data_IF_504194935052
#
_entry.id   IF_504194935052
#
_cell.length_a   1.000
_cell.length_b   1.000
_cell.length_c   1.000
_cell.angle_alpha   90.00
_cell.angle_beta   90.00
_cell.angle_gamma   90.00
#
_symmetry.space_group_name_H-M   'P 1'
#
loop_
_entity.id
_entity.type
_entity.pdbx_description
1 polymer ?
#
# COMPACT_ATOMS: atom_id res chain seq x y z
N UNK A 1 24.00 6.54 -13.39
CA UNK A 1 23.85 7.03 -12.02
C UNK A 1 23.08 6.32 -11.16
N UNK A 2 23.70 5.66 -10.18
CA UNK A 2 23.11 4.99 -9.16
C UNK A 2 22.19 6.62 -8.41
N UNK A 3 21.28 6.54 -8.18
CA UNK A 3 20.74 7.42 -6.78
C UNK A 3 21.06 6.79 -5.82
N UNK A 4 22.08 7.43 -5.02
CA UNK A 4 22.31 6.83 -3.75
C UNK A 4 20.92 7.97 -3.05
N UNK A 5 20.23 6.38 -3.23
CA UNK A 5 18.86 6.91 -2.08
C UNK A 5 19.74 7.59 -0.73
N UNK A 6 19.80 8.76 0.08
CA UNK A 6 20.14 9.38 0.66
C UNK A 6 19.89 8.91 1.95
N UNK A 7 20.58 8.48 3.06
CA UNK A 7 20.54 7.55 4.81
C UNK A 7 19.49 8.37 5.41
N UNK A 8 18.95 9.52 4.48
CA UNK A 8 18.53 10.46 5.88
C UNK A 8 17.18 10.89 4.82
N UNK A 9 16.49 10.24 3.98
CA UNK A 9 15.14 10.63 3.41
C UNK A 9 14.39 9.30 2.98
N UNK A 10 13.15 9.46 3.64
CA UNK A 10 12.34 8.24 3.62
C UNK A 10 11.87 8.20 2.05
N UNK A 11 11.85 7.38 1.15
CA UNK A 11 11.23 6.84 -0.10
C UNK A 11 10.40 6.07 -0.69
N UNK A 12 9.02 6.45 -0.79
CA UNK A 12 8.24 5.23 -0.73
C UNK A 12 7.93 4.67 -2.16
N UNK A 13 7.40 3.59 -2.70
CA UNK A 13 6.90 3.21 -3.93
C UNK A 13 5.15 3.02 -3.70
N UNK A 14 4.34 3.52 -4.15
CA UNK A 14 2.82 2.86 -4.24
C UNK A 14 2.61 3.01 -5.89
N UNK A 15 2.65 2.24 -6.87
CA UNK A 15 2.63 2.18 -7.98
C UNK A 15 1.81 1.30 -8.45
N UNK A 16 1.15 1.45 -9.55
CA UNK A 16 0.28 -0.32 -10.46
C UNK A 16 0.71 -1.64 -9.86
N UNK A 17 2.23 -1.18 -10.21
CA UNK A 17 2.71 -2.77 -9.80
C UNK A 17 3.11 -3.13 -8.35
N UNK A 18 2.79 -2.16 -7.54
CA UNK A 18 2.14 -2.60 -6.59
C UNK A 18 0.75 -2.93 -6.21
N UNK A 19 0.47 -3.59 -6.81
CA UNK A 19 -0.73 -4.52 -6.75
C UNK A 19 -0.95 -5.60 -7.43
N UNK A 20 -1.30 -6.25 -7.02
CA UNK A 20 -1.98 -8.18 -7.21
C UNK A 20 -2.63 -8.51 -6.71
N UNK A 21 -3.59 -8.93 -7.67
CA UNK A 21 -4.43 -10.14 -7.43
C UNK A 21 -4.44 -11.55 -6.78
N UNK A 22 -4.60 -11.79 -5.42
CA UNK A 22 -3.85 -13.05 -4.81
C UNK A 22 -4.39 -14.41 -5.43
N UNK A 23 -4.16 -15.04 -5.78
CA UNK A 23 -4.10 -16.15 -6.10
C UNK A 23 -5.02 -16.94 -4.29
N UNK A 24 -5.84 -16.20 -3.74
CA UNK A 24 -6.68 -17.20 -2.62
C UNK A 24 -8.04 -16.27 -2.81
N UNK A 25 -8.92 -17.19 -2.29
CA UNK A 25 -10.34 -17.17 -2.65
C UNK A 25 -10.90 -17.29 -1.23
N UNK A 26 -11.07 -15.48 -1.03
CA UNK A 26 -11.80 -15.19 0.26
C UNK A 26 -13.38 -14.88 0.61
N UNK A 27 -14.03 -15.20 1.43
CA UNK A 27 -15.56 -14.80 1.34
C UNK A 27 -15.77 -13.38 2.05
N UNK A 28 -15.94 -12.86 0.50
CA UNK A 28 -17.04 -11.23 0.87
C UNK A 28 -17.79 -11.08 1.94
N UNK A 29 -18.52 -9.63 2.11
CA UNK A 29 -19.22 -9.01 3.07
C UNK A 29 -20.82 -10.18 3.13
N UNK A 30 -20.75 -10.70 1.92
CA UNK A 30 -22.41 -11.49 1.53
C UNK A 30 -21.66 -12.82 1.24
N UNK A 31 -20.56 -13.30 1.48
CA UNK A 31 -20.15 -14.49 1.72
C UNK A 31 -20.30 -15.59 0.09
N UNK A 32 -19.74 -14.70 -0.54
CA UNK A 32 -19.38 -15.12 -1.62
C UNK A 32 -17.73 -15.03 -1.99
N UNK A 33 -17.33 -16.19 -2.52
CA UNK A 33 -15.74 -16.54 -2.93
C UNK A 33 -15.52 -15.20 -3.92
N UNK A 34 -14.42 -14.87 -3.42
CA UNK A 34 -13.70 -13.38 -4.31
C UNK A 34 -12.37 -13.34 -4.20
N UNK A 35 -11.25 -12.97 -5.28
CA UNK A 35 -9.99 -12.71 -5.18
C UNK A 35 -9.62 -11.44 -4.70
N UNK A 36 -9.38 -11.48 -3.34
CA UNK A 36 -8.66 -9.95 -3.28
C UNK A 36 -7.76 -9.51 -3.71
N UNK A 37 -7.74 -8.07 -4.23
CA UNK A 37 -6.49 -6.96 -4.61
C UNK A 37 -5.48 -7.15 -3.27
N UNK A 38 -4.45 -7.10 -3.16
CA UNK A 38 -3.72 -6.56 -2.22
C UNK A 38 -2.95 -5.22 -3.03
N UNK A 39 -2.93 -4.20 -2.23
CA UNK A 39 -2.43 -2.79 -2.69
C UNK A 39 -1.14 -2.59 -1.69
N UNK A 40 0.44 -2.81 -1.88
CA UNK A 40 1.25 -2.53 -0.62
C UNK A 40 2.12 -1.08 -0.88
N UNK A 41 2.27 -0.28 0.14
CA UNK A 41 3.10 0.68 -0.03
C UNK A 41 4.53 0.39 0.44
N UNK A 42 5.70 0.19 0.31
CA UNK A 42 7.10 -0.64 0.42
C UNK A 42 8.28 1.34 0.64
N UNK A 43 8.72 0.92 1.54
CA UNK A 43 9.89 1.68 1.41
C UNK A 43 11.03 1.37 0.55
N UNK A 44 11.52 2.02 -0.26
CA UNK A 44 12.33 1.98 -1.33
C UNK A 44 14.05 1.29 -0.91
N UNK A 45 14.28 1.72 0.33
CA UNK A 45 15.60 1.76 1.06
C UNK A 45 15.77 0.39 1.90
N UNK A 46 14.57 0.44 2.80
CA UNK A 46 14.89 -0.99 3.56
C UNK A 46 14.47 -2.24 3.25
N UNK A 47 13.30 -2.01 1.92
CA UNK A 47 11.99 -3.21 1.50
C UNK A 47 10.83 -3.53 2.35
N UNK A 48 11.03 -2.79 3.28
CA UNK A 48 9.59 -2.36 4.50
C UNK A 48 8.49 -1.98 4.17
N UNK A 49 7.56 -3.21 3.94
CA UNK A 49 6.17 -2.82 3.79
C UNK A 49 5.50 -1.91 4.67
N UNK A 50 5.42 -0.09 4.80
CA UNK A 50 5.09 0.36 5.67
C UNK A 50 3.77 1.07 5.51
N UNK A 51 2.49 0.04 4.82
CA UNK A 51 1.21 0.01 4.57
C UNK A 51 0.72 -0.85 3.53
N UNK A 52 -0.25 -1.21 3.61
CA UNK A 52 -0.86 -1.62 2.31
C UNK A 52 -2.86 -1.84 2.65
N UNK A 53 -3.21 -2.22 1.92
CA UNK A 53 -4.95 -2.92 1.94
C UNK A 53 -5.22 -3.59 0.51
N UNK A 54 -6.17 -4.59 1.41
CA UNK A 54 -7.13 -5.52 0.61
C UNK A 54 -8.17 -5.07 0.05
N UNK A 55 -8.46 -5.31 -1.06
CA UNK A 55 -9.64 -5.10 -1.88
C UNK A 55 -10.22 -6.02 -2.89
N UNK A 56 -11.80 -6.36 -3.15
CA UNK A 56 -12.21 -7.02 -3.15
C UNK A 56 -12.67 -6.42 -5.30
N UNK A 57 -12.84 -4.87 -5.40
CA UNK A 57 -12.45 -3.93 -6.54
C UNK A 57 -10.98 -3.83 -7.27
N UNK A 58 -11.13 -3.80 -8.25
CA UNK A 58 -9.79 -3.10 -9.14
C UNK A 58 -9.73 -1.81 -7.62
N UNK A 59 -7.94 -2.08 -7.38
CA UNK A 59 -7.06 -0.91 -6.42
C UNK A 59 -7.68 0.58 -7.32
N UNK A 60 -8.46 1.13 -6.32
CA UNK A 60 -8.88 2.75 -6.57
C UNK A 60 -7.56 4.05 -6.30
N UNK A 61 -8.34 4.94 -6.74
CA UNK A 61 -7.36 6.31 -5.47
C UNK A 61 -7.25 6.39 -4.29
N UNK A 62 -8.81 5.79 -4.19
CA UNK A 62 -9.16 5.75 -2.11
C UNK A 62 -8.44 4.55 -1.82
N UNK A 63 -8.68 3.53 -2.37
CA UNK A 63 -7.65 1.91 -2.03
C UNK A 63 -5.68 2.68 -1.58
N UNK A 64 -4.94 3.49 -2.74
CA UNK A 64 -4.00 4.10 -2.84
C UNK A 64 -4.42 4.93 -1.08
N UNK A 65 -5.13 5.99 -1.40
CA UNK A 65 -4.80 6.79 -0.21
C UNK A 65 -4.90 6.17 1.37
N UNK A 66 -5.65 4.77 1.56
CA UNK A 66 -6.35 4.38 2.49
C UNK A 66 -4.72 3.57 3.01
N UNK A 67 -3.69 3.70 1.99
CA UNK A 67 -2.76 2.58 2.46
C UNK A 67 -1.72 3.33 2.38
N UNK A 68 -1.41 4.77 1.87
CA UNK A 68 -0.97 5.38 2.54
C UNK A 68 -1.13 6.47 3.96
N UNK A 69 -2.56 6.62 4.30
CA UNK A 69 -2.98 6.94 5.74
C UNK A 69 -2.47 5.86 6.48
N UNK A 70 -2.56 4.31 5.87
CA UNK A 70 -1.88 3.19 7.12
C UNK A 70 0.11 3.74 7.02
N UNK A 71 0.36 4.21 5.88
CA UNK A 71 1.67 4.17 6.52
C UNK A 71 2.14 5.31 6.95
N UNK A 72 1.09 6.24 6.85
CA UNK A 72 1.43 8.06 7.15
C UNK A 72 1.42 7.46 9.10
N UNK A 73 0.30 6.59 9.42
CA UNK A 73 -0.31 7.11 10.94
C UNK A 73 0.67 5.68 11.58
N UNK A 74 0.97 6.20 12.74
CA UNK A 74 1.71 4.91 13.87
C UNK A 74 1.06 3.66 13.84
N UNK A 75 1.67 2.73 14.20
CA UNK A 75 0.90 1.36 14.21
C UNK A 75 0.64 1.19 15.22
N UNK A 76 -0.60 0.58 15.68
CA UNK A 76 -1.47 0.00 16.53
C UNK A 76 -0.20 -1.25 17.29
N UNK A 77 0.60 -2.35 16.20
CA UNK A 77 1.45 -3.28 17.03
C UNK A 77 2.11 -2.46 16.90
N UNK A 78 3.20 -2.61 18.02
CA UNK A 78 4.61 -2.04 18.51
C UNK A 78 5.61 -2.68 17.55
N UNK A 79 5.26 -3.86 17.09
CA UNK A 79 6.37 -4.46 16.38
C UNK A 79 6.51 -4.00 14.79
N UNK A 80 5.42 -2.94 14.29
CA UNK A 80 5.70 -2.30 13.46
C UNK A 80 6.35 -1.27 13.18
N UNK A 81 7.43 -0.41 13.03
CA UNK A 81 7.92 0.52 13.26
C UNK A 81 8.20 1.60 12.04
N UNK A 82 7.42 0.82 11.04
CA UNK A 82 7.31 2.31 9.91
C UNK A 82 6.17 3.00 10.01
N UNK A 83 6.60 3.91 9.81
CA UNK A 83 5.58 5.08 10.12
C UNK A 83 6.29 6.63 9.70
N UNK A 84 5.00 7.69 8.92
CA UNK A 84 5.73 9.16 8.78
C UNK A 84 5.02 9.62 7.70
N UNK A 85 5.80 10.70 7.33
CA UNK A 85 5.62 11.36 5.79
C UNK A 85 6.56 11.07 5.08
N UNK A 86 6.28 10.55 4.03
CA UNK A 86 7.69 10.20 3.53
C UNK A 86 8.06 11.70 2.62
N UNK A 87 9.35 11.43 2.35
CA UNK A 87 9.75 12.66 1.53
C UNK A 87 9.87 12.54 0.32
N UNK A 88 9.47 11.41 -0.72
CA UNK A 88 9.23 11.28 -2.03
C UNK A 88 7.95 10.08 -1.58
N UNK A 89 7.13 9.94 -2.48
CA UNK A 89 6.07 8.96 -2.96
C UNK A 89 5.91 9.02 -4.52
N UNK A 90 6.42 7.65 -4.83
CA UNK A 90 6.06 7.12 -6.01
C UNK A 90 5.05 6.47 -6.55
N UNK A 91 4.29 7.48 -7.15
CA UNK A 91 2.64 6.90 -7.28
C UNK A 91 2.61 6.61 -9.52
N UNK A 92 1.94 5.65 -9.87
CA UNK A 92 1.73 5.34 -11.37
C UNK A 92 0.83 6.61 -11.58
N UNK A 93 0.22 7.00 -12.62
CA UNK A 93 -0.58 7.76 -13.74
C UNK A 93 -1.91 6.71 -13.46
N UNK A 94 -2.39 7.25 -12.17
CA UNK A 94 -3.73 7.00 -12.04
C UNK A 94 -4.72 7.43 -13.47
N UNK A 95 -5.78 7.24 -13.21
CA UNK A 95 -7.11 8.13 -13.86
C UNK A 95 -6.69 9.30 -13.41
N UNK A 96 -7.46 10.25 -14.23
CA UNK A 96 -6.90 12.17 -13.98
C UNK A 96 -7.41 12.39 -12.65
N UNK A 97 -8.47 11.80 -12.50
CA UNK A 97 -9.14 12.18 -11.13
C UNK A 97 -8.24 11.30 -9.91
N UNK A 98 -7.47 9.92 -9.94
CA UNK A 98 -6.32 9.59 -8.95
C UNK A 98 -5.41 10.58 -9.11
N UNK A 99 -4.36 11.09 -9.75
CA UNK A 99 -3.50 12.04 -10.44
C UNK A 99 -4.26 13.17 -9.44
N UNK A 100 -4.58 13.84 -9.53
CA UNK A 100 -4.66 15.30 -9.11
C UNK A 100 -5.39 15.38 -7.84
N UNK A 101 -6.10 14.13 -7.29
CA UNK A 101 -6.50 13.83 -5.50
C UNK A 101 -5.07 13.61 -4.95
N UNK A 102 -4.17 13.31 -5.36
CA UNK A 102 -2.65 12.54 -4.91
C UNK A 102 -2.06 14.00 -4.95
N UNK A 103 -1.92 15.04 -6.16
CA UNK A 103 -1.64 15.53 -6.08
C UNK A 103 -1.49 16.69 -4.93
N UNK A 104 -2.94 16.92 -4.90
CA UNK A 104 -3.52 17.95 -3.51
C UNK A 104 -2.97 17.37 -2.26
N UNK A 105 -3.14 16.02 -1.74
CA UNK A 105 -2.68 15.58 -1.02
C UNK A 105 -1.14 15.63 -1.00
N UNK A 106 -0.25 15.49 -1.60
CA UNK A 106 0.99 15.94 -2.02
C UNK A 106 1.53 17.63 -2.02
N UNK A 107 0.78 18.14 -2.04
CA UNK A 107 0.55 20.08 -1.28
C UNK A 107 0.56 20.29 0.28
N UNK A 108 -0.17 19.66 0.50
CA UNK A 108 -0.66 19.96 1.43
C UNK A 108 0.45 18.87 2.82
N UNK A 109 0.49 18.12 2.72
CA UNK A 109 1.67 16.85 3.08
C UNK A 109 3.36 17.31 2.72
N UNK A 110 4.25 17.60 3.25
CA UNK A 110 5.65 18.00 3.21
C UNK A 110 6.15 16.25 2.31
N UNK A 111 5.60 16.28 1.04
CA UNK A 111 5.87 15.07 0.46
C UNK A 111 5.75 15.19 -1.15
N UNK A 112 6.96 15.05 -1.91
CA UNK A 112 7.15 15.28 -3.38
C UNK A 112 6.17 14.16 -3.69
N UNK A 113 5.18 14.25 -4.77
CA UNK A 113 4.69 13.29 -5.55
C UNK A 113 5.66 13.18 -6.78
N UNK A 114 5.91 12.11 -6.84
CA UNK A 114 6.82 11.62 -8.58
C UNK A 114 6.07 9.95 -9.13
N UNK A 115 5.50 10.91 -10.17
CA UNK A 115 4.60 10.20 -11.27
C UNK A 115 5.91 8.88 -11.64
N UNK A 116 5.68 7.63 -12.16
CA UNK A 116 6.63 6.89 -12.68
C UNK A 116 6.00 7.64 -14.26
N UNK A 117 7.36 7.47 -15.20
CA UNK A 117 7.04 7.27 -15.99
C UNK A 117 7.25 6.02 -16.90
N UNK A 118 5.97 5.28 -17.89
CA UNK A 118 5.66 3.97 -18.67
C UNK A 118 6.68 3.66 -19.62
N UNK A 119 8.30 3.55 -18.62
CA UNK A 119 9.56 3.08 -19.43
C UNK A 119 10.92 2.71 -19.04
N UNK A 120 11.05 3.36 -17.44
CA UNK A 120 11.99 2.52 -16.86
C UNK A 120 12.00 1.66 -15.83
N UNK A 121 12.73 0.25 -16.43
CA UNK A 121 12.79 -0.37 -15.58
C UNK A 121 13.32 -0.59 -14.05
N UNK A 122 14.08 0.39 -13.36
CA UNK A 122 14.55 0.70 -12.20
C UNK A 122 14.04 0.17 -11.17
N UNK A 123 13.86 -0.11 -10.58
CA UNK A 123 12.60 -0.93 -9.45
C UNK A 123 12.10 -1.93 -9.06
N UNK A 124 11.81 -2.79 -10.35
CA UNK A 124 10.75 -3.63 -10.68
C UNK A 124 10.88 -4.47 -9.81
N UNK A 125 12.00 -4.96 -9.43
CA UNK A 125 12.43 -6.57 -8.41
C UNK A 125 11.76 -6.43 -7.30
N UNK A 126 11.55 -5.07 -6.16
CA UNK A 126 11.46 -5.18 -4.75
C UNK A 126 9.90 -5.59 -4.97
N UNK A 127 9.13 -4.63 -4.94
CA UNK A 127 7.37 -5.12 -5.08
C UNK A 127 7.15 -6.44 -5.64
N UNK A 128 8.03 -6.76 -6.39
CA UNK A 128 7.33 -8.27 -7.34
C UNK A 128 7.95 -9.57 -6.28
N UNK A 129 8.96 -9.44 -5.54
CA UNK A 129 9.78 -10.11 -5.17
C UNK A 129 9.07 -10.00 -3.60
N UNK A 130 8.17 -9.01 -3.11
CA UNK A 130 7.11 -9.04 -1.81
C UNK A 130 6.20 -9.88 -2.24
N UNK A 131 5.66 -9.83 -3.36
CA UNK A 131 4.72 -10.64 -3.56
C UNK A 131 4.69 -12.31 -4.15
N UNK A 132 6.23 -12.41 -4.42
CA UNK A 132 6.42 -14.23 -4.81
C UNK A 132 6.55 -14.15 -3.43
N UNK A 133 7.09 -13.84 -2.42
CA UNK A 133 7.00 -13.99 -1.42
C UNK A 133 5.63 -14.30 -0.19
N UNK A 134 4.87 -13.14 -0.85
CA UNK A 134 3.15 -13.26 -0.13
C UNK A 134 2.94 -14.46 -0.80
N UNK A 135 2.89 -15.06 -2.11
CA UNK A 135 2.47 -16.38 -2.44
C UNK A 135 2.91 -17.99 -1.86
N UNK A 136 4.62 -17.56 -1.62
CA UNK A 136 4.88 -18.89 -1.84
C UNK A 136 5.28 -18.72 -0.30
N UNK A 137 5.38 -17.91 1.07
CA UNK A 137 5.48 -17.82 2.73
C UNK A 137 3.89 -18.11 2.95
N UNK A 138 3.46 -16.95 2.63
CA UNK A 138 1.78 -17.19 2.81
C UNK A 138 0.81 -18.37 2.66
N UNK A 139 0.51 -17.34 1.45
CA UNK A 139 -0.67 -18.18 0.78
C UNK A 139 -1.18 -19.65 0.93
N UNK A 140 0.38 -20.14 0.37
CA UNK A 140 0.48 -21.93 0.26
C UNK A 140 0.09 -22.71 1.17
N UNK A 141 0.45 -21.81 2.52
CA UNK A 141 -0.08 -22.75 3.70
C UNK A 141 -1.55 -22.52 4.76
N UNK A 142 -2.46 -21.68 3.36
CA UNK A 142 -3.60 -20.90 3.91
C UNK A 142 -4.78 -21.95 2.88
N UNK A 143 -6.06 -22.08 3.78
CA UNK A 143 -7.04 -22.59 3.16
C UNK A 143 -7.57 -21.42 1.76
N UNK A 144 -8.14 -21.88 1.15
CA UNK A 144 -8.61 -21.28 -0.20
C UNK A 144 -7.56 -20.61 -1.62
N UNK A 145 -6.71 -20.77 -1.00
CA UNK A 145 -5.46 -20.91 -2.20
C UNK A 145 -5.41 -21.61 -3.25
N UNK A 146 -5.72 -20.95 -4.58
CA UNK A 146 -6.14 -21.15 -5.69
C UNK A 146 -5.34 -20.58 -6.99
N UNK A 147 -4.24 -21.54 -6.95
CA UNK A 147 -3.65 -20.99 -8.21
C UNK A 147 -3.85 -21.41 -10.10
N UNK A 148 -3.56 -20.83 -11.11
CA UNK A 148 -4.31 -20.63 -11.99
C UNK A 148 -4.15 -22.72 -12.30
N UNK A 149 -5.66 -22.46 -12.63
CA UNK A 149 -6.24 -24.05 -13.02
C UNK A 149 -6.70 -24.65 -12.00
N UNK A 150 -6.33 -24.23 -10.95
CA UNK A 150 -7.01 -25.21 -9.58
C UNK A 150 -9.03 -25.42 -9.43
N UNK A 151 -9.29 -26.15 -9.03
CA UNK A 151 -10.75 -26.70 -9.71
C UNK A 151 -10.90 -27.07 -7.68
N UNK A 152 -12.50 -26.83 -7.31
CA UNK A 152 -12.80 -27.52 -6.44
C UNK A 152 -12.04 -26.36 -5.14
N UNK A 153 -11.43 -25.56 -5.24
CA UNK A 153 -10.84 -24.66 -4.11
C UNK A 153 -12.34 -24.30 -3.17
N UNK A 154 -12.51 -24.32 -1.66
CA UNK A 154 -13.35 -23.24 -1.26
C UNK A 154 -12.59 -22.49 -0.57
N UNK A 155 -13.39 -21.28 -0.41
CA UNK A 155 -12.93 -19.96 0.30
C UNK A 155 -14.16 -20.34 1.75
N UNK A 156 -13.31 -20.64 2.78
CA UNK A 156 -13.69 -20.11 4.10
C UNK A 156 -12.43 -19.49 4.89
N UNK A 157 -11.93 -18.17 4.56
CA UNK A 157 -11.61 -17.49 5.65
C UNK A 157 -12.37 -16.03 4.71
N UNK A 158 -12.50 -15.15 5.57
CA UNK A 158 -13.02 -13.88 5.77
C UNK A 158 -11.54 -12.85 5.31
N UNK A 159 -12.42 -11.46 5.26
CA UNK A 159 -11.01 -10.44 4.99
C UNK A 159 -10.42 -10.03 6.38
N UNK A 160 -11.21 -10.13 7.57
CA UNK A 160 -10.44 -9.75 8.47
C UNK A 160 -9.57 -10.52 9.28
N UNK A 161 -9.92 -11.92 9.16
CA UNK A 161 -8.84 -13.05 9.59
C UNK A 161 -7.98 -13.30 8.60
N UNK A 162 -7.95 -13.32 7.45
CA UNK A 162 -7.03 -13.73 6.39
C UNK A 162 -6.27 -12.07 6.70
N UNK A 163 -6.51 -10.81 7.14
CA UNK A 163 -5.47 -9.75 7.39
C UNK A 163 -5.29 -9.78 8.80
N UNK A 164 -5.67 -10.89 9.64
CA UNK A 164 -4.40 -10.66 10.83
C UNK A 164 -3.71 -11.66 10.73
N UNK A 165 -4.07 -13.04 9.62
CA UNK A 165 -2.73 -13.69 9.10
C UNK A 165 -1.71 -13.03 8.47
N UNK A 166 -2.33 -12.48 7.66
CA UNK A 166 -0.89 -11.93 6.58
C UNK A 166 -0.29 -10.47 7.12
N UNK A 167 -0.68 -9.92 8.34
CA UNK A 167 0.04 -9.23 9.63
C UNK A 167 0.78 -9.74 10.06
N UNK A 168 0.56 -10.88 10.93
CA UNK A 168 1.30 -11.89 11.43
C UNK A 168 2.46 -12.05 11.06
N UNK A 169 2.07 -12.97 9.67
CA UNK A 169 3.30 -13.34 8.89
C UNK A 169 3.99 -12.35 8.52
N UNK A 170 3.69 -10.84 8.43
CA UNK A 170 4.59 -9.82 7.42
C UNK A 170 5.51 -9.34 8.80
N UNK A 171 5.32 -9.18 9.90
CA UNK A 171 5.67 -8.83 11.51
C UNK A 171 6.82 -10.20 11.44
N UNK A 172 6.18 -11.13 11.75
CA UNK A 172 7.19 -12.21 12.45
C UNK A 172 7.87 -12.89 11.51
N UNK A 173 7.90 -13.03 9.99
CA UNK A 173 8.54 -13.25 9.02
C UNK A 173 8.92 -12.54 8.07
N UNK A 174 8.32 -11.57 7.30
CA UNK A 174 8.99 -10.95 6.07
C UNK A 174 9.47 -9.80 6.74
N UNK A 175 9.39 -9.17 7.76
CA UNK A 175 10.22 -7.98 8.11
C UNK A 175 11.29 -8.32 9.55
N UNK A 176 11.35 -9.17 9.74
CA UNK A 176 12.47 -9.94 10.31
C UNK A 176 13.44 -11.17 9.52
N UNK A 177 12.93 -11.44 8.77
CA UNK A 177 13.95 -12.31 7.65
C UNK A 177 14.87 -11.24 6.93
N UNK A 178 16.30 -11.95 6.75
CA UNK A 178 16.83 -11.25 6.06
C UNK A 178 16.46 -11.72 4.78
N UNK A 179 17.01 -10.63 3.86
CA UNK A 179 16.30 -10.34 2.47
C UNK A 179 17.38 -10.63 1.43
N UNK A 180 17.62 -11.77 0.47
CA UNK A 180 18.96 -11.81 -0.14
C UNK A 180 19.31 -10.43 -0.83
N UNK A 181 18.84 -9.77 -1.27
CA UNK A 181 19.36 -8.28 -1.69
C UNK A 181 19.81 -7.41 -1.10
N UNK A 182 19.48 -7.09 0.01
CA UNK A 182 19.25 -6.43 0.79
C UNK A 182 20.93 -6.35 1.84
N UNK A 183 20.42 -7.98 2.23
CA UNK A 183 21.60 -8.84 3.07
C UNK A 183 21.46 -8.41 4.28
N UNK A 184 19.94 -7.50 4.94
CA UNK A 184 19.88 -7.22 6.23
C UNK A 184 17.88 -7.43 6.58
N UNK A 185 17.53 -7.65 7.08
CA UNK A 185 16.14 -7.61 7.56
C UNK A 185 15.41 -6.28 7.74
N UNK A 186 14.60 -6.47 6.67
CA UNK A 186 13.69 -5.11 6.25
C UNK A 186 13.58 -4.41 7.67
N UNK A 187 13.51 -4.58 8.73
CA UNK A 187 13.00 -3.50 10.30
C UNK A 187 14.60 -3.16 11.06
N UNK A 188 15.34 -3.96 10.68
CA UNK A 188 16.49 -3.39 11.07
C UNK A 188 17.34 -2.29 10.59
N UNK A 189 17.11 -2.65 9.14
CA UNK A 189 17.55 -1.52 7.86
C UNK A 189 16.81 -0.43 8.21
N UNK A 190 15.44 -0.32 8.43
CA UNK A 190 14.39 1.10 8.68
C UNK A 190 14.91 1.43 9.61
N UNK A 191 15.25 0.91 10.85
CA UNK A 191 15.44 1.33 11.81
C UNK A 191 16.77 2.05 11.80
N UNK A 192 18.22 0.92 11.03
CA UNK A 192 19.56 1.78 10.82
C UNK A 192 19.75 3.17 10.32
N UNK A 193 18.68 3.64 9.42
CA UNK A 193 18.77 4.95 8.74
C UNK A 193 18.44 6.11 9.92
N UNK A 194 18.51 5.90 11.36
CA UNK A 194 17.91 7.18 11.95
C UNK A 194 16.85 8.52 11.64
N UNK A 195 16.23 7.60 10.85
CA UNK A 195 15.34 8.16 11.06
C UNK A 195 14.42 8.70 11.64
N UNK A 196 14.04 9.87 11.81
CA UNK A 196 12.87 10.69 12.57
C UNK A 196 11.66 10.49 11.71
N UNK A 197 10.33 10.05 11.84
CA UNK A 197 9.28 10.19 11.39
C UNK A 197 8.88 11.58 11.79
N UNK A 198 8.03 12.06 10.40
CA UNK A 198 7.72 13.17 10.15
C UNK A 198 6.24 12.86 10.35
N UNK A 199 5.42 13.44 11.59
CA UNK A 199 4.31 12.92 11.72
C UNK A 199 3.19 14.03 11.19
N UNK A 200 2.13 13.90 10.82
CA UNK A 200 1.13 14.35 10.58
C UNK A 200 0.89 16.07 11.69
N UNK A 201 0.46 16.66 11.52
CA UNK A 201 -0.06 17.69 12.55
C UNK A 201 -1.51 17.33 13.38
N UNK A 202 -2.31 16.62 12.15
CA UNK A 202 -3.56 16.51 12.18
C UNK A 202 -3.82 14.82 12.32
N UNK A 203 -4.52 14.08 12.51
CA UNK A 203 -5.09 12.86 11.75
C UNK A 203 -6.34 12.99 11.36
N UNK A 204 -6.85 13.88 11.51
CA UNK A 204 -8.24 14.53 11.09
C UNK A 204 -8.15 15.07 9.95
N UNK A 205 -7.09 16.16 9.91
CA UNK A 205 -6.45 16.71 8.48
C UNK A 205 -6.01 15.80 7.71
N UNK A 206 -5.10 14.82 8.21
CA UNK A 206 -4.91 13.52 7.28
C UNK A 206 -5.98 13.13 6.83
N UNK A 207 -7.20 12.39 7.33
CA UNK A 207 -8.29 12.20 6.79
C UNK A 207 -9.01 12.67 5.89
N UNK A 208 -9.21 14.18 5.82
CA UNK A 208 -9.31 15.13 5.60
C UNK A 208 -9.18 15.02 4.02
N UNK A 209 -7.80 14.73 4.06
CA UNK A 209 -6.92 15.05 2.60
C UNK A 209 -7.32 13.87 1.85
N UNK A 210 -7.10 12.86 2.91
CA UNK A 210 -6.89 11.63 2.18
C UNK A 210 -8.26 11.01 1.67
N UNK A 211 -9.23 11.20 2.56
CA UNK A 211 -10.41 10.38 2.04
C UNK A 211 -11.47 11.28 1.85
N UNK A 212 -11.82 12.59 1.58
CA UNK A 212 -12.36 13.19 1.71
C UNK A 212 -11.92 13.92 0.17
N UNK A 213 -12.11 13.61 -1.45
CA UNK A 213 -12.14 14.20 -2.46
C UNK A 213 -12.87 15.24 -2.80
N UNK A 214 -12.29 16.92 -2.24
CA UNK A 214 -12.62 17.76 -2.60
C UNK A 214 -13.04 18.01 -3.87
N UNK A 215 -14.40 17.71 -4.13
CA UNK A 215 -15.06 18.11 -5.38
C UNK A 215 -15.57 19.49 -5.61
N UNK A 216 -14.48 20.21 -6.24
CA UNK A 216 -15.00 21.31 -6.49
C UNK A 216 -16.28 21.14 -7.43
N UNK A 217 -17.35 21.88 -7.09
CA UNK A 217 -18.26 22.32 -7.52
C UNK A 217 -18.94 23.47 -7.84
N UNK A 218 -18.97 24.27 -9.11
CA UNK A 218 -19.46 25.45 -8.88
C UNK A 218 -20.75 25.53 -8.35
N UNK A 219 -21.11 26.70 -7.34
CA UNK A 219 -22.24 26.78 -6.87
C UNK A 219 -23.01 27.63 -7.99
N UNK A 220 -24.24 27.24 -8.37
CA UNK A 220 -24.83 27.79 -9.33
C UNK A 220 -26.41 28.53 -8.62
N UNK A 221 -26.86 29.58 -8.98
CA UNK A 221 -28.06 30.33 -8.41
C UNK A 221 -29.12 29.36 -7.90
N UNK A 222 -28.92 28.08 -8.60
CA UNK A 222 -30.28 27.36 -8.02
C UNK A 222 -29.26 25.90 -7.47
N UNK A 223 -28.22 26.16 -7.03
CA UNK A 223 -27.73 25.36 -5.51
C UNK A 223 -26.71 24.68 -5.99
N UNK A 224 -26.67 23.00 -5.34
CA UNK A 224 -25.79 22.47 -5.79
C UNK A 224 -26.70 20.89 -5.77
N UNK A 225 -26.59 19.99 -7.29
CA UNK A 225 -27.00 19.43 -7.84
C UNK A 225 -26.62 18.01 -7.69
N UNK A 226 -26.82 17.04 -7.11
CA UNK A 226 -26.71 15.78 -6.99
C UNK A 226 -27.34 14.81 -7.72
N UNK A 227 -26.30 14.40 -8.89
CA UNK A 227 -26.58 13.66 -9.90
C UNK A 227 -26.69 12.01 -8.88
N UNK A 228 -27.83 11.32 -8.25
CA UNK A 228 -28.24 10.02 -8.13
C UNK A 228 -28.04 9.09 -8.79
N UNK A 229 -26.92 8.35 -9.04
CA UNK A 229 -26.79 7.09 -9.66
C UNK A 229 -27.54 5.91 -8.87
#
# INVERSE_FOLDING_TARGET
MMSSFCKNQWHTRCSRRNRLKLPILLLDEAGKPNKPWLTAIEDDYSGMIVGYRFSFQLSTALTTALALRQAICSKEDPRWHAYGIPTVFYSDHGSDFTSKHMEQVAADLPMELIFSQVSIPRGRGKVERFFQSVEQLLLQDLPGHALRGSTGVKATLRVPVFEYRFRTWLLEDYHSRVHVETKYKPQERWEAGGFLPRTPTSLEQLDLLLLLVAKTRRVQQDGIRFQAN
#
